data_IF_092512419094
#
_entry.id   IF_092512419094
#
_cell.length_a   1.000
_cell.length_b   1.000
_cell.length_c   1.000
_cell.angle_alpha   90.00
_cell.angle_beta   90.00
_cell.angle_gamma   90.00
#
_symmetry.space_group_name_H-M   'P 1'
#
loop_
_entity.id
_entity.type
_entity.pdbx_description
1 polymer ?
#
# COMPACT_ATOMS: atom_id res chain seq x y z
N UNK A 1 -3.53 -33.99 -5.25
CA UNK A 1 -4.73 -32.88 -4.99
C UNK A 1 -3.91 -31.92 -6.34
N UNK A 2 -5.21 -31.39 -6.66
CA UNK A 2 -5.13 -29.89 -7.77
C UNK A 2 -5.60 -28.82 -7.35
N UNK A 3 -4.75 -27.69 -6.91
CA UNK A 3 -5.21 -26.62 -5.47
C UNK A 3 -5.18 -25.45 -7.06
N UNK A 4 -6.19 -24.69 -6.43
CA UNK A 4 -6.33 -23.14 -7.47
C UNK A 4 -5.81 -22.39 -6.59
N UNK A 5 -5.18 -21.39 -7.36
CA UNK A 5 -4.39 -19.98 -6.43
C UNK A 5 -5.17 -18.62 -7.15
N UNK A 6 -5.40 -17.88 -6.33
CA UNK A 6 -5.71 -16.64 -7.23
C UNK A 6 -5.11 -15.66 -6.21
N UNK A 7 -4.94 -14.28 -7.15
CA UNK A 7 -4.30 -12.96 -6.12
C UNK A 7 -5.86 -11.85 -6.82
N UNK A 8 -6.02 -11.63 -5.84
CA UNK A 8 -7.19 -10.07 -5.75
C UNK A 8 -7.21 -8.69 -4.67
N UNK A 9 -7.63 -8.39 -5.23
CA UNK A 9 -7.44 -6.88 -4.34
C UNK A 9 -6.60 -5.65 -4.93
N UNK A 10 -6.28 -5.36 -4.21
CA UNK A 10 -4.99 -3.98 -4.83
C UNK A 10 -3.51 -4.76 -4.89
N UNK A 11 -2.56 -4.47 -5.89
CA UNK A 11 -1.85 -5.12 -5.86
C UNK A 11 -0.63 -4.67 -4.92
N UNK A 12 0.43 -5.33 -4.32
CA UNK A 12 1.16 -5.72 -2.95
C UNK A 12 2.91 -6.45 -3.72
N UNK A 13 3.71 -6.28 -3.14
CA UNK A 13 4.88 -6.85 -3.25
C UNK A 13 4.76 -8.05 -2.49
N UNK A 14 5.28 -9.15 -3.16
CA UNK A 14 5.67 -10.11 -2.49
C UNK A 14 4.38 -11.69 -3.11
N UNK A 15 3.61 -11.48 -4.00
CA UNK A 15 2.74 -11.99 -4.69
C UNK A 15 2.94 -13.27 -5.21
N UNK A 16 4.15 -13.21 -5.91
CA UNK A 16 4.42 -14.19 -6.69
C UNK A 16 5.78 -15.03 -6.30
N UNK A 17 6.46 -14.26 -5.03
CA UNK A 17 6.83 -15.31 -3.97
C UNK A 17 5.76 -16.20 -3.42
N UNK A 18 4.66 -15.88 -2.69
CA UNK A 18 3.35 -16.82 -2.29
C UNK A 18 3.08 -17.65 -3.39
N UNK A 19 2.81 -17.26 -4.61
CA UNK A 19 2.42 -17.97 -6.25
C UNK A 19 3.58 -19.53 -5.95
N UNK A 20 5.01 -18.90 -5.79
CA UNK A 20 6.15 -19.57 -6.12
C UNK A 20 6.20 -20.85 -4.59
N UNK A 21 6.18 -20.55 -3.58
CA UNK A 21 6.27 -20.90 -2.45
C UNK A 21 5.23 -21.82 -2.25
N UNK A 22 3.46 -21.52 -2.70
CA UNK A 22 2.81 -22.62 -2.51
C UNK A 22 3.27 -23.97 -3.55
N UNK A 23 3.35 -23.88 -4.63
CA UNK A 23 3.55 -24.59 -6.08
C UNK A 23 4.55 -25.27 -5.62
N UNK A 24 6.18 -24.67 -5.31
CA UNK A 24 7.21 -25.46 -4.82
C UNK A 24 7.27 -26.31 -4.10
N UNK A 25 6.79 -26.06 -2.91
CA UNK A 25 6.77 -27.29 -1.96
C UNK A 25 5.50 -28.02 -1.54
N UNK A 26 4.06 -27.72 -2.44
CA UNK A 26 3.64 -28.48 -2.89
C UNK A 26 3.92 -29.71 -3.80
N UNK A 27 4.16 -29.28 -5.26
CA UNK A 27 4.87 -30.13 -6.04
C UNK A 27 5.81 -31.33 -5.16
N UNK A 28 6.85 -30.12 -4.35
CA UNK A 28 7.97 -31.36 -4.01
C UNK A 28 7.88 -32.18 -3.24
N UNK A 29 6.82 -31.91 -2.03
CA UNK A 29 6.71 -32.50 -0.56
C UNK A 29 5.36 -33.49 -0.51
N UNK A 30 4.00 -32.80 -1.31
CA UNK A 30 2.91 -33.47 -1.75
C UNK A 30 2.11 -34.51 -3.11
N UNK A 31 3.50 -34.02 -4.15
CA UNK A 31 2.86 -34.34 -5.39
C UNK A 31 1.89 -33.80 -5.77
N UNK A 32 1.49 -32.48 -5.28
CA UNK A 32 0.32 -31.56 -5.66
C UNK A 32 0.36 -31.05 -7.18
N UNK A 33 -1.01 -30.64 -7.66
CA UNK A 33 -1.19 -30.31 -9.29
C UNK A 33 -1.36 -28.52 -8.94
N UNK A 34 -1.20 -27.66 -9.24
CA UNK A 34 -1.50 -26.10 -9.30
C UNK A 34 -2.02 -25.83 -10.60
N UNK A 35 -3.47 -24.58 -10.39
CA UNK A 35 -4.13 -23.60 -10.61
C UNK A 35 -4.11 -22.49 -10.86
N UNK A 36 -3.53 -21.49 -11.61
CA UNK A 36 -3.50 -20.28 -11.19
C UNK A 36 -4.81 -19.28 -11.78
N UNK A 37 -5.93 -18.88 -11.03
CA UNK A 37 -7.36 -18.60 -11.47
C UNK A 37 -6.31 -16.82 -12.03
N UNK A 38 -7.24 -16.33 -13.24
CA UNK A 38 -6.74 -15.21 -13.63
C UNK A 38 -7.52 -14.53 -13.18
N UNK A 39 -7.27 -13.06 -12.78
CA UNK A 39 -7.22 -11.57 -12.21
C UNK A 39 -8.76 -12.39 -10.77
N UNK A 40 -8.16 -13.05 -10.03
CA UNK A 40 -8.67 -12.61 -8.72
C UNK A 40 -9.64 -13.75 -8.91
N UNK A 41 -11.13 -13.65 -8.10
CA UNK A 41 -12.24 -14.04 -7.99
C UNK A 41 -13.38 -14.20 -9.27
N UNK A 42 -12.91 -13.00 -10.23
CA UNK A 42 -13.49 -13.47 -11.88
C UNK A 42 -12.58 -14.81 -12.40
N UNK A 43 -11.29 -15.18 -12.11
CA UNK A 43 -11.20 -16.43 -13.34
C UNK A 43 -12.01 -17.35 -12.65
N UNK A 44 -12.01 -17.41 -11.16
CA UNK A 44 -12.93 -18.76 -10.50
C UNK A 44 -14.28 -18.73 -10.99
N UNK A 45 -15.32 -17.85 -10.63
CA UNK A 45 -16.39 -17.24 -11.45
C UNK A 45 -16.58 -18.17 -12.72
N UNK A 46 -15.59 -17.47 -13.48
CA UNK A 46 -15.41 -17.51 -15.52
C UNK A 46 -15.15 -18.91 -15.41
N UNK A 47 -14.41 -19.40 -14.58
CA UNK A 47 -13.65 -20.95 -14.87
C UNK A 47 -12.18 -20.09 -15.97
N UNK A 48 -11.65 -19.19 -15.98
CA UNK A 48 -10.47 -18.42 -16.35
C UNK A 48 -9.19 -18.83 -15.86
N UNK A 49 -8.45 -19.85 -16.13
CA UNK A 49 -7.31 -20.25 -15.13
C UNK A 49 -6.34 -20.66 -16.32
N UNK A 50 -4.79 -20.47 -15.84
CA UNK A 50 -3.79 -21.31 -16.06
C UNK A 50 -3.15 -22.45 -15.40
N UNK A 51 -2.42 -23.36 -15.75
CA UNK A 51 -1.55 -24.39 -14.92
C UNK A 51 -0.10 -23.67 -14.19
N UNK A 52 0.10 -23.90 -13.32
CA UNK A 52 1.03 -23.74 -12.66
C UNK A 52 2.12 -24.69 -12.20
N UNK A 53 3.01 -24.96 -13.55
CA UNK A 53 3.84 -26.29 -13.16
C UNK A 53 5.11 -25.75 -12.84
N UNK A 54 5.98 -26.42 -11.89
CA UNK A 54 7.12 -25.94 -11.12
C UNK A 54 8.00 -25.00 -12.66
N UNK A 55 8.13 -25.39 -13.39
CA UNK A 55 8.74 -24.33 -14.72
C UNK A 55 8.27 -22.93 -14.89
N UNK A 56 7.14 -22.50 -14.98
CA UNK A 56 6.11 -21.55 -14.77
C UNK A 56 6.65 -20.65 -13.11
N UNK A 57 6.96 -20.95 -12.47
CA UNK A 57 7.25 -20.04 -11.05
C UNK A 57 8.62 -20.02 -10.76
N UNK A 58 9.76 -20.55 -11.70
CA UNK A 58 11.25 -20.20 -11.68
C UNK A 58 11.30 -18.83 -11.81
N UNK A 59 12.09 -18.24 -10.87
CA UNK A 59 12.21 -16.52 -10.81
C UNK A 59 11.40 -15.63 -10.25
N UNK A 60 10.31 -16.28 -9.97
CA UNK A 60 9.35 -15.30 -9.28
C UNK A 60 9.42 -14.90 -7.89
N UNK A 61 10.30 -14.98 -7.16
CA UNK A 61 10.98 -14.78 -6.28
C UNK A 61 11.11 -13.38 -5.75
N UNK A 62 11.64 -12.84 -6.83
CA UNK A 62 12.31 -11.58 -6.74
C UNK A 62 10.75 -10.41 -7.39
N UNK A 63 10.13 -10.50 -8.12
CA UNK A 63 9.13 -10.30 -9.25
C UNK A 63 8.00 -9.84 -8.44
N UNK A 64 7.99 -8.50 -8.04
CA UNK A 64 6.87 -7.65 -7.74
C UNK A 64 5.65 -7.83 -8.71
N UNK A 65 4.44 -7.39 -7.98
CA UNK A 65 3.21 -7.75 -8.87
C UNK A 65 2.92 -9.18 -9.01
N UNK A 66 1.97 -9.66 -9.65
CA UNK A 66 1.22 -11.08 -9.52
C UNK A 66 1.00 -11.54 -11.08
N UNK A 67 1.67 -12.90 -11.65
CA UNK A 67 1.66 -13.51 -12.96
C UNK A 67 0.34 -13.80 -13.16
N UNK A 68 -0.46 -14.35 -12.45
CA UNK A 68 -1.70 -14.56 -12.64
C UNK A 68 -2.66 -13.32 -12.14
N UNK A 69 -2.69 -11.64 -12.51
CA UNK A 69 -3.28 -10.97 -11.99
C UNK A 69 -4.15 -10.65 -11.16
N UNK A 70 -5.04 -9.71 -10.75
CA UNK A 70 -5.83 -9.20 -10.07
C UNK A 70 -6.87 -8.37 -10.18
N UNK A 71 -7.87 -8.52 -9.35
CA UNK A 71 -9.56 -7.85 -9.51
C UNK A 71 -10.12 -7.69 -8.10
N UNK A 72 -10.73 -6.96 -8.37
CA UNK A 72 -12.15 -6.49 -6.87
C UNK A 72 -13.50 -7.41 -6.97
N UNK A 73 -13.21 -8.08 -8.02
CA UNK A 73 -14.15 -8.84 -8.16
C UNK A 73 -15.00 -9.84 -6.95
N UNK A 74 -16.24 -9.70 -6.49
CA UNK A 74 -16.53 -10.38 -5.66
C UNK A 74 -17.07 -11.67 -5.66
N UNK A 75 -16.55 -13.14 -5.60
CA UNK A 75 -17.15 -14.63 -5.95
C UNK A 75 -18.15 -14.76 -5.79
N UNK A 76 -19.72 -14.39 -4.81
CA UNK A 76 -20.92 -13.60 -5.23
C UNK A 76 -21.41 -13.15 -6.72
N UNK A 77 -20.94 -12.48 -7.02
CA UNK A 77 -20.89 -11.38 -7.96
C UNK A 77 -21.24 -12.32 -9.42
N UNK A 78 -22.37 -11.95 -10.31
CA UNK A 78 -22.81 -12.33 -11.28
C UNK A 78 -24.15 -13.83 -11.34
N UNK A 79 -24.26 -13.97 -12.56
CA UNK A 79 -24.83 -15.28 -12.81
C UNK A 79 -24.03 -16.51 -12.13
N UNK A 80 -22.12 -16.94 -12.27
CA UNK A 80 -21.53 -17.70 -12.12
C UNK A 80 -21.54 -17.77 -10.47
N UNK A 81 -21.56 -16.89 -10.27
CA UNK A 81 -21.40 -16.46 -8.29
C UNK A 81 -21.81 -17.26 -7.73
N UNK A 82 -21.44 -17.28 -6.43
CA UNK A 82 -22.07 -18.08 -5.78
C UNK A 82 -21.50 -19.62 -5.01
N UNK A 83 -21.82 -19.89 -3.86
CA UNK A 83 -20.97 -21.82 -3.61
C UNK A 83 -21.20 -22.75 -4.64
N UNK A 84 -22.25 -22.70 -5.21
CA UNK A 84 -23.22 -23.88 -5.57
C UNK A 84 -22.23 -24.01 -7.11
N UNK A 85 -22.05 -22.96 -7.75
CA UNK A 85 -21.48 -22.64 -9.27
C UNK A 85 -20.22 -22.93 -8.99
N UNK A 86 -19.74 -22.17 -7.89
CA UNK A 86 -18.26 -22.52 -6.99
C UNK A 86 -17.84 -23.71 -7.10
N UNK A 87 -18.67 -24.96 -6.64
CA UNK A 87 -18.34 -26.11 -6.65
C UNK A 87 -18.37 -27.08 -7.68
N UNK A 88 -19.84 -26.71 -8.44
CA UNK A 88 -19.76 -27.30 -9.83
C UNK A 88 -18.27 -26.59 -10.89
N UNK A 89 -18.01 -25.44 -10.90
CA UNK A 89 -16.83 -25.31 -11.73
C UNK A 89 -15.56 -25.98 -10.96
N UNK A 90 -15.18 -26.14 -9.98
CA UNK A 90 -14.50 -26.88 -9.07
C UNK A 90 -14.20 -28.29 -9.97
N UNK A 91 -15.48 -29.28 -9.34
CA UNK A 91 -15.79 -30.76 -9.89
C UNK A 91 -15.62 -30.64 -11.23
N UNK A 92 -16.07 -29.44 -12.44
CA UNK A 92 -15.99 -29.78 -13.54
C UNK A 92 -14.01 -30.06 -14.19
N UNK A 93 -13.36 -28.79 -13.20
CA UNK A 93 -12.00 -29.24 -13.89
C UNK A 93 -10.92 -29.94 -12.82
N UNK A 94 -11.75 -30.68 -11.57
CA UNK A 94 -10.90 -31.37 -10.66
C UNK A 94 -10.04 -30.98 -9.88
N UNK A 95 -10.33 -29.72 -9.42
CA UNK A 95 -10.11 -28.87 -8.32
C UNK A 95 -10.31 -29.20 -7.00
N UNK A 96 -9.52 -29.65 -6.28
CA UNK A 96 -9.81 -30.25 -4.80
C UNK A 96 -9.77 -28.69 -3.81
N UNK A 97 -9.39 -27.91 -4.26
CA UNK A 97 -8.94 -26.79 -3.55
C UNK A 97 -8.95 -25.37 -3.67
N UNK A 98 -9.26 -24.24 -3.22
CA UNK A 98 -8.54 -22.85 -3.10
C UNK A 98 -8.02 -22.16 -2.11
N UNK A 99 -7.31 -21.32 -3.25
CA UNK A 99 -5.99 -20.41 -2.06
C UNK A 99 -6.32 -19.22 -2.36
N UNK A 100 -7.19 -18.40 -1.79
CA UNK A 100 -7.05 -17.20 -1.74
C UNK A 100 -6.14 -15.87 -1.08
N UNK A 101 -5.58 -15.49 -2.20
CA UNK A 101 -4.11 -14.72 -1.49
C UNK A 101 -4.88 -12.92 -1.82
N UNK A 102 -5.14 -12.54 -0.58
CA UNK A 102 -6.12 -11.19 -0.71
C UNK A 102 -5.95 -10.25 0.34
N UNK A 103 -6.68 -9.15 0.32
CA UNK A 103 -6.93 -8.06 1.37
C UNK A 103 -8.47 -8.39 2.33
N UNK A 104 -8.64 -7.47 2.88
CA UNK A 104 -10.35 -7.43 3.44
C UNK A 104 -11.21 -8.29 2.50
N UNK A 105 -11.42 -7.89 1.71
CA UNK A 105 -12.76 -8.36 0.97
C UNK A 105 -12.38 -9.91 0.34
N UNK A 106 -11.14 -9.80 -1.02
CA UNK A 106 -10.95 -11.45 -0.64
C UNK A 106 -11.01 -11.91 0.60
N UNK A 107 -10.79 -12.42 1.06
CA UNK A 107 -11.02 -13.14 2.14
C UNK A 107 -12.10 -13.13 2.93
N UNK A 108 -13.21 -12.16 3.42
CA UNK A 108 -13.90 -12.38 3.34
C UNK A 108 -14.98 -13.19 2.59
N UNK A 109 -14.83 -13.01 0.89
CA UNK A 109 -15.64 -13.57 0.07
C UNK A 109 -14.85 -15.42 0.47
N UNK A 110 -13.51 -15.54 0.63
CA UNK A 110 -13.44 -16.61 1.62
C UNK A 110 -13.71 -17.41 1.99
N UNK A 111 -14.38 -16.85 3.11
CA UNK A 111 -14.53 -17.03 4.15
C UNK A 111 -15.95 -17.40 4.23
N UNK A 112 -16.64 -16.77 3.43
CA UNK A 112 -17.66 -16.99 3.16
C UNK A 112 -18.11 -18.51 2.18
N UNK A 113 -17.36 -18.82 1.36
CA UNK A 113 -17.26 -19.96 0.54
C UNK A 113 -16.73 -21.03 1.21
N UNK A 114 -15.78 -20.81 2.63
CA UNK A 114 -15.49 -21.61 3.50
C UNK A 114 -16.80 -22.39 4.47
N UNK A 115 -17.36 -21.30 4.93
CA UNK A 115 -18.44 -21.25 5.76
C UNK A 115 -19.29 -21.90 4.90
N UNK A 116 -19.33 -21.98 3.88
CA UNK A 116 -20.54 -22.85 2.81
C UNK A 116 -20.03 -24.40 2.48
N UNK A 117 -18.97 -24.70 2.99
CA UNK A 117 -18.83 -25.98 2.86
C UNK A 117 -17.34 -26.19 1.90
N UNK A 118 -16.97 -25.48 0.99
CA UNK A 118 -15.86 -25.19 0.35
C UNK A 118 -14.71 -25.11 0.39
N UNK A 119 -13.71 -25.79 0.06
CA UNK A 119 -12.40 -26.13 0.30
C UNK A 119 -11.56 -24.86 0.58
N UNK A 120 -11.99 -23.72 0.81
CA UNK A 120 -10.80 -22.45 1.01
C UNK A 120 -9.76 -22.13 1.86
N UNK A 121 -8.47 -21.52 1.47
CA UNK A 121 -7.76 -21.50 2.54
C UNK A 121 -7.41 -20.19 2.16
N UNK A 122 -7.38 -18.51 3.05
CA UNK A 122 -6.86 -17.19 2.66
C UNK A 122 -5.78 -17.07 3.53
N UNK A 123 -4.85 -16.73 2.61
CA UNK A 123 -3.58 -15.96 2.71
C UNK A 123 -3.55 -14.28 2.53
N UNK A 124 -3.31 -14.02 3.87
CA UNK A 124 -3.73 -12.51 4.18
C UNK A 124 -2.52 -11.33 3.48
N UNK A 125 -3.05 -11.11 2.52
CA UNK A 125 -2.81 -9.83 1.55
C UNK A 125 -2.90 -8.07 1.43
N UNK A 126 -2.26 -7.60 2.30
CA UNK A 126 -2.16 -6.05 2.14
C UNK A 126 -0.74 -5.46 2.46
N UNK A 127 -0.83 -3.87 2.03
CA UNK A 127 0.00 -3.14 2.44
C UNK A 127 0.36 -2.22 3.81
N UNK A 128 -1.22 -2.31 4.17
CA UNK A 128 -1.68 -1.67 5.30
C UNK A 128 -1.51 -2.34 6.44
N UNK A 129 -1.18 -3.69 6.49
CA UNK A 129 -1.63 -4.46 7.88
C UNK A 129 -2.79 -4.85 8.62
N UNK A 130 -4.02 -4.54 8.04
CA UNK A 130 -5.52 -4.37 8.74
C UNK A 130 -6.18 -5.32 8.72
N UNK A 131 -5.71 -6.07 8.23
CA UNK A 131 -6.30 -7.95 8.54
C UNK A 131 -6.17 -8.84 10.29
N UNK A 132 -7.22 -9.15 10.42
CA UNK A 132 -7.35 -9.50 11.77
C UNK A 132 -6.85 -11.10 11.80
N UNK A 133 -6.40 -11.67 12.58
CA UNK A 133 -5.87 -12.95 12.72
C UNK A 133 -4.57 -13.34 11.84
N UNK A 134 -3.78 -12.15 12.01
CA UNK A 134 -2.40 -12.30 11.88
C UNK A 134 -1.78 -11.09 12.34
N UNK A 135 -0.40 -10.72 12.63
CA UNK A 135 0.65 -9.91 13.34
C UNK A 135 0.75 -9.19 11.83
N UNK A 136 1.11 -9.83 11.21
CA UNK A 136 1.76 -9.56 9.55
C UNK A 136 1.38 -10.09 8.48
N UNK A 137 1.33 -9.10 7.56
CA UNK A 137 0.77 -9.41 6.09
C UNK A 137 1.38 -9.25 5.31
N UNK A 138 1.39 -10.16 3.87
CA UNK A 138 2.29 -9.99 2.69
C UNK A 138 2.59 -8.60 2.26
N UNK A 139 3.46 -7.99 1.59
CA UNK A 139 3.49 -6.33 0.96
C UNK A 139 4.02 -5.50 2.37
N UNK A 140 3.62 -5.63 3.36
CA UNK A 140 3.64 -4.55 4.45
C UNK A 140 5.21 -4.17 4.81
N UNK A 141 5.90 -4.90 4.63
CA UNK A 141 7.88 -4.83 5.10
C UNK A 141 8.01 -4.13 4.43
N UNK A 142 7.51 -4.53 3.36
CA UNK A 142 8.54 -3.75 1.72
C UNK A 142 7.94 -2.08 1.42
N UNK A 143 6.49 -1.84 2.28
CA UNK A 143 6.27 -0.73 2.23
C UNK A 143 6.40 0.25 3.04
N UNK A 144 6.81 -0.27 4.40
CA UNK A 144 7.96 0.27 5.35
C UNK A 144 8.70 0.81 5.09
N UNK A 145 9.80 -0.57 4.29
CA UNK A 145 11.21 -0.10 3.81
C UNK A 145 11.22 1.00 2.67
N UNK A 146 10.34 0.80 1.47
CA UNK A 146 10.29 1.82 0.80
C UNK A 146 10.19 3.04 1.42
N UNK A 147 9.17 3.62 2.41
CA UNK A 147 8.31 4.50 3.14
C UNK A 147 10.04 5.35 3.97
N UNK A 148 10.40 4.01 4.87
CA UNK A 148 11.55 4.81 5.26
C UNK A 148 12.48 5.44 4.49
N UNK A 149 13.07 4.99 3.26
CA UNK A 149 13.82 5.34 2.73
C UNK A 149 13.76 6.50 1.99
N UNK A 150 12.31 6.39 1.09
CA UNK A 150 11.91 8.04 1.18
C UNK A 150 11.87 8.97 1.86
N UNK A 151 11.64 8.60 3.19
CA UNK A 151 11.78 9.78 4.25
C UNK A 151 13.14 9.96 4.25
N UNK A 152 14.02 9.28 4.19
CA UNK A 152 15.69 9.60 4.83
C UNK A 152 16.21 10.30 4.06
N UNK A 153 15.30 10.34 2.29
CA UNK A 153 15.97 11.09 1.26
C UNK A 153 15.42 12.41 1.42
N UNK A 154 14.24 13.17 2.17
CA UNK A 154 13.55 14.17 1.94
C UNK A 154 14.56 15.03 3.04
N UNK A 155 15.07 13.75 4.47
CA UNK A 155 15.95 14.47 5.61
C UNK A 155 16.36 15.95 5.61
N UNK A 156 17.54 15.15 4.61
CA UNK A 156 18.93 16.11 4.24
C UNK A 156 18.52 17.24 3.49
N UNK A 157 17.04 17.74 2.77
CA UNK A 157 16.64 18.60 2.59
C UNK A 157 15.38 19.63 3.43
N UNK A 158 15.24 19.22 4.28
CA UNK A 158 14.41 19.83 5.49
C UNK A 158 15.65 20.24 6.25
N UNK A 159 16.72 19.31 6.75
CA UNK A 159 17.74 20.20 7.40
C UNK A 159 18.48 21.45 6.52
N UNK A 160 19.03 21.03 5.56
CA UNK A 160 19.60 22.16 4.52
C UNK A 160 18.96 23.33 4.81
N UNK A 161 17.54 23.58 4.61
CA UNK A 161 16.56 24.55 4.64
C UNK A 161 15.95 25.28 5.64
N UNK A 162 16.09 24.46 6.93
CA UNK A 162 15.58 24.97 8.15
C UNK A 162 13.90 24.74 8.08
N UNK A 163 13.32 23.59 7.41
CA UNK A 163 11.90 23.77 6.75
C UNK A 163 11.26 22.78 7.44
N UNK A 164 10.06 22.48 8.05
CA UNK A 164 9.15 21.72 8.60
C UNK A 164 8.65 20.82 7.47
N UNK A 165 9.24 19.35 7.45
CA UNK A 165 8.66 18.53 6.42
C UNK A 165 7.57 17.81 7.08
N UNK A 166 6.34 17.59 6.12
CA UNK A 166 5.63 16.61 6.21
C UNK A 166 4.97 15.71 5.39
N UNK A 167 4.95 14.19 6.08
CA UNK A 167 5.05 13.08 5.03
C UNK A 167 3.67 12.15 5.22
N UNK A 168 3.08 11.88 3.62
CA UNK A 168 1.68 11.42 3.79
C UNK A 168 1.89 9.82 3.36
N UNK A 169 1.60 9.16 3.67
CA UNK A 169 1.69 7.89 3.53
C UNK A 169 0.09 6.88 3.07
N UNK A 170 0.16 5.56 2.52
CA UNK A 170 -0.80 4.75 2.69
C UNK A 170 -1.10 4.12 4.28
N UNK A 171 -1.97 3.08 4.26
CA UNK A 171 -2.79 2.85 5.54
C UNK A 171 -4.29 2.79 5.69
N UNK A 172 -4.89 3.11 4.75
CA UNK A 172 -6.14 3.45 5.06
C UNK A 172 -6.80 3.76 6.04
N UNK A 173 -7.65 2.81 6.59
CA UNK A 173 -8.03 3.31 8.25
C UNK A 173 -6.99 3.06 9.43
N UNK A 174 -6.04 2.65 9.07
CA UNK A 174 -5.07 2.43 10.27
C UNK A 174 -3.74 2.89 10.30
N UNK A 175 -2.91 3.54 11.10
CA UNK A 175 -1.61 3.76 11.12
C UNK A 175 -0.12 2.90 11.20
N UNK A 176 -0.23 1.68 10.59
CA UNK A 176 0.93 0.47 11.05
C UNK A 176 2.18 1.04 9.97
N UNK A 177 1.98 1.72 8.70
CA UNK A 177 3.19 2.36 7.88
C UNK A 177 3.46 3.10 8.43
N UNK A 178 2.64 4.71 8.86
CA UNK A 178 3.52 5.40 9.42
C UNK A 178 3.76 5.46 10.62
N UNK A 179 3.09 4.48 11.66
CA UNK A 179 3.90 4.53 12.67
C UNK A 179 5.51 3.55 12.43
N UNK A 180 5.79 2.52 11.91
CA UNK A 180 6.85 1.71 11.97
C UNK A 180 7.43 2.02 10.69
N UNK A 181 7.42 3.04 9.19
CA UNK A 181 8.25 3.92 8.84
C UNK A 181 8.74 5.63 9.44
N UNK A 182 7.74 5.69 10.09
CA UNK A 182 8.12 7.33 11.02
C UNK A 182 9.02 6.74 12.14
N UNK A 183 9.21 5.61 13.19
CA UNK A 183 10.18 5.28 13.92
C UNK A 183 11.79 5.14 13.23
N UNK A 184 11.69 4.39 11.98
CA UNK A 184 12.70 3.44 11.76
C UNK A 184 13.14 4.39 10.75
N UNK A 185 12.74 5.59 10.36
CA UNK A 185 13.24 7.32 10.34
C UNK A 185 13.46 8.35 10.74
N UNK A 186 13.20 8.17 12.00
CA UNK A 186 13.40 9.11 13.71
C UNK A 186 12.57 10.07 13.07
N UNK A 187 11.39 10.45 12.88
CA UNK A 187 10.34 11.04 13.03
C UNK A 187 10.18 11.88 13.83
N UNK A 188 10.43 12.98 14.41
CA UNK A 188 9.72 13.96 15.79
C UNK A 188 8.35 13.55 16.24
N UNK A 189 7.50 13.56 14.96
CA UNK A 189 6.17 13.18 15.71
C UNK A 189 5.15 12.24 14.42
N UNK A 190 4.32 11.53 14.83
CA UNK A 190 3.87 10.45 13.84
C UNK A 190 2.20 10.75 14.24
N UNK A 191 1.64 10.65 13.26
CA UNK A 191 0.31 10.94 13.22
C UNK A 191 -0.48 9.48 12.66
N UNK A 192 -1.19 9.06 13.48
CA UNK A 192 -1.66 7.85 13.03
C UNK A 192 -3.52 8.15 13.71
N UNK A 193 -4.18 7.50 12.82
CA UNK A 193 -5.74 7.46 12.86
C UNK A 193 -6.09 6.89 14.45
N UNK A 194 -5.27 5.93 15.56
CA UNK A 194 -5.85 5.28 16.52
C UNK A 194 -5.25 6.28 17.35
N UNK A 195 -4.60 7.48 17.55
CA UNK A 195 -4.65 8.81 18.24
C UNK A 195 -4.74 9.23 17.57
N UNK A 196 -5.66 10.18 18.26
CA UNK A 196 -6.27 11.53 17.97
C UNK A 196 -5.40 12.66 18.72
N UNK A 197 -4.66 13.44 17.72
CA UNK A 197 -3.90 14.67 18.37
C UNK A 197 -4.67 15.96 17.98
N UNK A 198 -4.64 17.23 19.06
CA UNK A 198 -4.88 18.30 18.48
C UNK A 198 -3.70 19.30 17.43
N UNK A 199 -4.38 20.39 17.00
CA UNK A 199 -3.20 21.30 16.06
C UNK A 199 -2.33 21.23 17.38
N UNK A 200 -2.66 22.09 18.25
CA UNK A 200 -1.90 23.06 19.25
C UNK A 200 -0.58 22.09 20.11
N UNK A 201 -1.17 21.03 20.27
CA UNK A 201 0.29 19.48 20.55
C UNK A 201 0.97 19.37 19.47
N UNK A 202 0.43 19.67 18.11
CA UNK A 202 1.27 19.45 17.06
C UNK A 202 2.14 20.83 16.72
N UNK A 203 1.53 21.82 17.07
CA UNK A 203 2.19 23.17 17.04
C UNK A 203 3.56 23.16 18.04
N UNK A 204 3.11 22.71 19.31
CA UNK A 204 4.36 22.30 20.31
C UNK A 204 4.98 21.55 20.05
N UNK A 205 5.03 20.47 19.38
CA UNK A 205 6.14 19.52 19.09
C UNK A 205 7.06 20.24 17.96
N UNK A 206 6.24 20.42 17.52
CA UNK A 206 7.11 21.47 16.00
C UNK A 206 7.75 22.49 16.37
N UNK A 207 7.91 23.40 17.69
CA UNK A 207 8.33 24.28 18.62
C UNK A 207 9.72 23.57 19.24
N UNK A 208 9.29 22.81 20.06
CA UNK A 208 10.38 21.63 20.81
C UNK A 208 11.70 21.47 20.36
N UNK A 209 11.11 21.22 18.76
CA UNK A 209 12.31 20.49 17.74
C UNK A 209 13.12 21.29 17.31
N UNK A 210 12.24 22.84 16.76
CA UNK A 210 12.88 24.17 16.02
C UNK A 210 14.52 24.40 17.14
N UNK A 211 13.40 24.91 18.35
CA UNK A 211 14.45 25.30 19.82
C UNK A 211 15.58 24.55 20.01
N UNK A 212 15.29 23.66 19.74
CA UNK A 212 16.49 22.54 19.76
C UNK A 212 17.62 22.53 18.38
N UNK A 213 17.37 23.83 17.52
CA UNK A 213 18.18 23.92 16.53
C UNK A 213 18.20 23.15 15.02
N UNK A 214 17.34 21.97 15.40
CA UNK A 214 16.57 21.06 14.59
C UNK A 214 15.20 21.66 13.72
N UNK A 215 15.11 20.94 12.12
CA UNK A 215 14.01 20.97 11.37
C UNK A 215 12.91 20.14 11.69
N UNK A 216 11.92 20.52 11.74
CA UNK A 216 10.75 19.23 12.84
C UNK A 216 10.36 18.75 10.90
N UNK A 217 10.24 17.35 11.37
CA UNK A 217 9.76 16.80 10.28
C UNK A 217 9.00 15.20 10.97
N UNK A 218 7.69 15.03 10.34
CA UNK A 218 6.57 14.68 10.77
C UNK A 218 6.27 13.44 9.64
N UNK A 219 5.35 12.28 10.12
CA UNK A 219 4.39 11.43 9.21
C UNK A 219 3.40 12.01 9.35
N UNK A 220 2.47 11.40 8.43
CA UNK A 220 1.13 11.34 8.37
C UNK A 220 0.61 10.58 7.94
N UNK A 221 -0.37 9.45 8.27
CA UNK A 221 -1.69 8.69 7.65
C UNK A 221 -2.29 9.95 6.81
N UNK A 222 -3.37 9.71 5.94
CA UNK A 222 -4.36 10.22 4.74
C UNK A 222 -5.44 10.26 5.92
N UNK A 223 -6.03 11.68 6.38
CA UNK A 223 -6.96 11.39 7.32
C UNK A 223 -7.01 11.30 8.88
N UNK A 224 -5.64 11.11 8.99
CA UNK A 224 -5.65 11.03 10.49
C UNK A 224 -5.54 12.79 10.77
N UNK A 225 -5.08 13.89 10.48
CA UNK A 225 -5.32 14.89 10.12
C UNK A 225 -5.99 15.71 11.37
N UNK A 226 -5.82 16.40 11.97
CA UNK A 226 -7.14 17.60 12.90
C UNK A 226 -7.70 18.14 11.23
N UNK A 227 -8.96 17.87 11.53
CA UNK A 227 -9.60 18.88 10.27
C UNK A 227 -9.13 19.09 9.23
N UNK A 228 -8.48 20.75 10.57
CA UNK A 228 -8.17 21.99 9.70
C UNK A 228 -6.79 21.25 8.54
N UNK A 229 -6.08 20.34 8.40
CA UNK A 229 -5.19 19.92 7.90
C UNK A 229 -5.58 19.27 6.11
N UNK A 230 -6.98 19.61 5.96
CA UNK A 230 -7.42 18.72 4.70
C UNK A 230 -7.03 19.52 3.78
N UNK A 231 -6.71 20.90 3.06
CA UNK A 231 -6.16 21.26 1.94
C UNK A 231 -4.92 21.77 1.86
N UNK A 232 -4.24 21.48 1.34
CA UNK A 232 -2.49 21.62 0.78
C UNK A 232 -2.34 23.41 1.14
N UNK A 233 -1.29 23.17 3.14
CA UNK A 233 -1.59 24.22 3.82
C UNK A 233 0.08 24.69 3.37
N UNK A 234 -0.03 25.65 3.25
CA UNK A 234 1.15 26.52 4.39
C UNK A 234 0.52 27.02 5.37
N UNK A 235 0.89 26.06 6.62
CA UNK A 235 1.01 26.81 7.80
C UNK A 235 1.75 28.21 8.19
N UNK A 236 0.59 29.35 8.05
CA UNK A 236 1.17 30.37 9.04
C UNK A 236 1.04 30.66 10.17
N UNK A 237 1.92 29.78 11.16
CA UNK A 237 1.81 30.24 12.39
C UNK A 237 1.78 31.78 12.60
N UNK A 238 0.69 32.62 13.80
CA UNK A 238 0.08 33.60 13.78
C UNK A 238 1.34 34.68 14.06
N UNK A 239 1.35 35.71 13.57
CA UNK A 239 2.65 37.40 13.80
C UNK A 239 2.61 37.39 15.15
N UNK A 240 1.71 36.77 16.02
CA UNK A 240 1.86 37.31 17.70
C UNK A 240 2.96 37.17 18.29
N UNK A 241 3.94 36.32 18.03
CA UNK A 241 5.11 36.18 18.36
C UNK A 241 6.37 36.48 16.88
N UNK A 242 6.80 37.46 16.84
CA UNK A 242 8.09 38.26 15.86
C UNK A 242 8.67 37.07 15.49
N UNK A 243 8.57 35.91 15.30
CA UNK A 243 9.49 34.67 14.34
C UNK A 243 9.41 34.59 12.93
N UNK A 244 10.27 34.18 12.27
CA UNK A 244 10.01 33.81 10.95
C UNK A 244 8.76 32.82 10.26
N UNK A 245 8.12 33.10 9.37
CA UNK A 245 6.99 32.60 8.62
C UNK A 245 7.85 30.71 7.73
N UNK A 246 6.83 29.94 8.41
CA UNK A 246 7.43 28.66 7.99
C UNK A 246 7.10 28.39 6.70
N UNK A 247 7.52 27.79 6.24
CA UNK A 247 7.46 26.92 4.65
C UNK A 247 7.16 25.74 5.29
N UNK A 248 6.06 24.49 5.06
CA UNK A 248 5.90 23.56 4.98
C UNK A 248 5.28 23.20 3.57
N UNK A 249 6.41 21.71 3.58
CA UNK A 249 5.99 20.85 2.46
C UNK A 249 5.27 19.55 2.65
N UNK A 250 4.57 19.73 1.64
CA UNK A 250 3.76 18.01 2.04
C UNK A 250 4.29 17.33 0.57
N UNK A 251 4.31 16.36 1.29
CA UNK A 251 4.99 14.87 0.43
C UNK A 251 4.08 13.88 0.60
N UNK A 252 3.27 13.83 -0.51
CA UNK A 252 2.22 12.60 -0.43
C UNK A 252 3.35 11.56 -1.83
N UNK A 253 3.38 10.02 -0.48
CA UNK A 253 4.44 9.20 -1.66
C UNK A 253 2.73 8.39 -1.91
N UNK A 254 2.58 8.46 -3.36
CA UNK A 254 2.02 7.63 -4.27
C UNK A 254 2.28 6.05 -4.15
N UNK A 255 1.62 5.31 -5.31
CA UNK A 255 1.78 3.79 -5.64
C UNK A 255 3.06 3.50 -5.87
N UNK A 256 4.10 3.64 -5.69
CA UNK A 256 5.38 3.53 -5.52
C UNK A 256 5.80 2.22 -4.11
N UNK A 257 4.68 2.66 -3.43
CA UNK A 257 4.98 1.43 -2.28
C UNK A 257 4.11 0.20 -2.71
N UNK A 258 3.84 -0.15 -4.03
CA UNK A 258 3.52 -1.49 -4.78
C UNK A 258 4.60 -1.20 -5.83
N UNK A 259 5.96 -2.03 -5.55
CA UNK A 259 6.97 -1.50 -6.68
C UNK A 259 6.01 -2.84 -7.94
N UNK A 260 6.59 -2.61 -8.74
CA UNK A 260 6.91 -3.82 -10.10
C UNK A 260 7.90 -3.70 -10.47
N UNK A 261 8.62 -4.58 -10.97
CA UNK A 261 10.15 -4.95 -11.44
C UNK A 261 10.13 -4.71 -12.25
N UNK A 262 10.25 -3.82 -13.22
CA UNK A 262 10.35 -3.98 -14.64
C UNK A 262 11.49 -3.34 -15.24
N UNK A 263 12.52 -4.56 -15.34
CA UNK A 263 13.65 -3.75 -16.23
C UNK A 263 13.22 -3.52 -17.09
N UNK A 264 13.67 -2.07 -17.50
CA UNK A 264 13.71 -1.63 -18.57
C UNK A 264 14.82 -0.22 -18.74
N UNK A 265 15.46 -0.22 -19.03
CA UNK A 265 16.50 0.98 -19.36
C UNK A 265 15.83 2.50 -19.26
N UNK A 266 15.34 3.05 -18.68
CA UNK A 266 15.04 4.22 -19.05
C UNK A 266 16.27 5.55 -18.46
N UNK A 267 16.64 6.12 -19.82
CA UNK A 267 17.22 7.49 -19.94
C UNK A 267 16.75 7.51 -18.78
N UNK A 268 18.22 9.18 -18.34
CA UNK A 268 17.95 9.73 -17.46
C UNK A 268 17.18 10.84 -17.44
N UNK A 269 16.05 10.93 -17.04
CA UNK A 269 14.93 12.54 -16.82
C UNK A 269 14.90 12.76 -15.79
N UNK A 270 15.42 13.12 -14.84
CA UNK A 270 15.94 13.54 -13.70
C UNK A 270 13.78 14.23 -13.09
N UNK A 271 13.39 13.95 -12.83
CA UNK A 271 11.81 14.18 -12.61
C UNK A 271 11.13 13.17 -11.98
N UNK A 272 11.30 12.96 -10.51
CA UNK A 272 10.76 12.21 -9.47
C UNK A 272 9.79 12.96 -8.46
N UNK A 273 9.93 14.23 -8.27
CA UNK A 273 9.28 14.54 -7.16
C UNK A 273 8.27 15.58 -7.81
N UNK A 274 6.98 15.63 -7.72
CA UNK A 274 6.25 17.31 -7.73
C UNK A 274 6.56 18.02 -6.21
N UNK A 275 7.49 18.47 -5.70
CA UNK A 275 8.31 19.25 -5.12
C UNK A 275 7.61 20.77 -5.85
N UNK A 276 6.79 21.40 -5.42
CA UNK A 276 6.56 22.88 -5.89
C UNK A 276 7.42 23.97 -4.61
N UNK A 277 8.75 23.98 -5.87
CA UNK A 277 9.55 25.09 -4.64
C UNK A 277 9.17 26.23 -5.46
N UNK A 278 8.70 27.19 -5.06
CA UNK A 278 8.68 28.39 -5.07
C UNK A 278 9.65 29.46 -4.68
N UNK A 279 10.60 29.94 -5.29
CA UNK A 279 11.79 31.14 -4.76
C UNK A 279 10.70 32.41 -4.88
N UNK A 280 11.19 33.49 -4.64
CA UNK A 280 10.24 34.51 -4.55
C UNK A 280 10.92 35.77 -6.07
N UNK A 281 10.01 35.38 -7.00
CA UNK A 281 10.52 36.32 -7.50
C UNK A 281 9.36 37.83 -7.29
N UNK A 282 10.34 38.87 -6.79
CA UNK A 282 9.80 40.49 -6.63
C UNK A 282 8.85 40.52 -7.36
N UNK A 283 7.80 40.65 -7.63
CA UNK A 283 6.73 42.14 -8.07
C UNK A 283 5.16 41.20 -7.55
N UNK A 284 4.26 41.98 -7.35
CA UNK A 284 2.72 41.70 -6.85
C UNK A 284 1.88 41.08 -7.35
N UNK A 285 0.83 40.42 -7.21
CA UNK A 285 -0.24 39.53 -8.42
C UNK A 285 0.72 38.26 -8.88
N UNK A 286 -0.15 37.11 -8.39
CA UNK A 286 -0.84 36.27 -9.19
C UNK A 286 -2.03 34.89 -9.02
N UNK A 287 -2.43 34.67 -9.46
CA UNK A 287 -3.84 33.48 -9.40
C UNK A 287 -3.22 32.08 -9.68
N UNK A 288 -4.00 31.29 -8.45
CA UNK A 288 -3.58 29.57 -8.71
C UNK A 288 -3.73 29.27 -9.63
N UNK A 289 -3.03 29.08 -9.97
CA UNK A 289 -2.80 27.69 -11.48
C UNK A 289 -2.90 26.70 -10.45
N UNK A 290 -3.70 25.20 -11.01
CA UNK A 290 -3.70 24.16 -10.48
C UNK A 290 -3.82 22.93 -11.20
N UNK A 291 -2.91 21.71 -10.65
CA UNK A 291 -2.90 21.04 -11.36
C UNK A 291 -3.29 19.66 -10.66
N UNK A 292 -4.15 19.65 -10.54
CA UNK A 292 -5.11 18.07 -9.88
C UNK A 292 -4.63 16.79 -10.94
N UNK A 293 -4.08 16.20 -10.29
CA UNK A 293 -3.57 14.45 -10.40
C UNK A 293 -4.72 14.11 -9.29
N UNK A 294 -6.13 14.15 -9.88
CA UNK A 294 -7.41 12.94 -9.27
C UNK A 294 -7.00 11.81 -9.48
N UNK A 295 -6.81 11.04 -8.94
CA UNK A 295 -7.34 9.28 -9.67
C UNK A 295 -8.67 9.12 -8.92
N UNK A 296 -9.37 8.57 -9.44
CA UNK A 296 -10.46 8.21 -9.70
C UNK A 296 -10.64 6.61 -8.86
N UNK A 297 -11.25 5.93 -8.21
CA UNK A 297 -11.45 4.80 -7.16
C UNK A 297 -11.74 3.44 -7.98
#
# INVERSE_FOLDING_TARGET
MKIGLLTSGGDCPGLNAVIRGAVLNGVKKYGYEFVGFRDGWRGVVDGDFMDLPRTKVRGLASQGGTIIGTSRTNPFDGPNGGPENIEIMMERHGIDAIVAIGGEGTLAGAKRLADAGLPVIGVPKTIDNDLRATDYTFGFDTAVSIATEAMDRIRTTGESHHRCMVAEVMGRHVGWIALNSGMASGAHAILIPEVKVSMDEVCQWVKEVHDRGRSPWWWLRKGSSPKALTRSWRIRVPKKTGGPAWVVSVNTLPTRLRPAPVLKPATPSWGIFSAVAHQPVLTGCWQPAWVWARWIW
#
